data_IF_677586910429
#
_entry.id   IF_677586910429
#
_cell.length_a   1.000
_cell.length_b   1.000
_cell.length_c   1.000
_cell.angle_alpha   90.00
_cell.angle_beta   90.00
_cell.angle_gamma   90.00
#
_symmetry.space_group_name_H-M   'P 1'
#
loop_
_entity.id
_entity.type
_entity.pdbx_description
1 polymer ?
#
# COMPACT_ATOMS: atom_id res chain seq x y z
N UNK A 1 -55.72 -66.50 15.06
CA UNK A 1 -54.45 -66.76 14.48
C UNK A 1 -54.01 -66.42 13.34
N UNK A 2 -53.13 -65.28 13.12
CA UNK A 2 -51.68 -65.02 12.62
C UNK A 2 -52.25 -64.81 11.02
N UNK A 3 -51.71 -63.96 10.19
CA UNK A 3 -51.22 -62.94 10.56
C UNK A 3 -51.11 -61.72 9.30
N UNK A 4 -51.11 -60.40 9.65
CA UNK A 4 -50.97 -59.09 8.81
C UNK A 4 -50.01 -59.63 7.93
N UNK A 5 -49.88 -59.61 6.46
CA UNK A 5 -48.91 -59.61 5.36
C UNK A 5 -49.46 -58.14 4.43
N UNK A 6 -49.23 -57.23 5.48
CA UNK A 6 -49.27 -55.73 4.63
C UNK A 6 -48.10 -55.58 3.59
N UNK A 7 -48.56 -55.64 2.24
CA UNK A 7 -47.33 -55.26 1.60
C UNK A 7 -47.29 -53.77 1.28
N UNK A 8 -46.24 -53.49 2.15
CA UNK A 8 -46.07 -52.10 1.80
C UNK A 8 -44.74 -52.05 1.06
N UNK A 9 -45.08 -52.22 -0.28
CA UNK A 9 -44.01 -52.46 -1.72
C UNK A 9 -43.24 -51.17 -1.89
N UNK A 10 -42.06 -51.26 -1.37
CA UNK A 10 -40.89 -50.04 -1.97
C UNK A 10 -41.20 -48.88 -1.89
N UNK A 11 -40.64 -48.00 -0.72
CA UNK A 11 -40.73 -46.24 -0.73
C UNK A 11 -39.21 -45.92 -1.57
N UNK A 12 -39.16 -46.54 -2.30
CA UNK A 12 -38.09 -45.93 -3.13
C UNK A 12 -38.34 -45.53 -4.66
N UNK A 13 -38.20 -43.80 -4.07
CA UNK A 13 -38.54 -42.68 -5.27
C UNK A 13 -37.50 -43.30 -6.87
N UNK A 14 -38.45 -42.87 -7.83
CA UNK A 14 -37.55 -42.89 -8.98
C UNK A 14 -36.47 -42.05 -8.96
N UNK A 15 -34.92 -42.50 -9.10
CA UNK A 15 -34.33 -41.77 -9.74
C UNK A 15 -34.50 -40.76 -10.82
N UNK A 16 -34.74 -41.18 -11.96
CA UNK A 16 -34.98 -40.30 -12.99
C UNK A 16 -36.16 -39.04 -12.55
N UNK A 17 -36.90 -39.31 -11.61
CA UNK A 17 -37.60 -38.26 -10.64
C UNK A 17 -36.68 -37.28 -10.10
N UNK A 18 -36.29 -37.95 -9.23
CA UNK A 18 -35.11 -36.88 -8.06
C UNK A 18 -34.14 -36.71 -9.30
N UNK A 19 -33.35 -37.03 -9.96
CA UNK A 19 -32.93 -36.36 -11.04
C UNK A 19 -33.55 -35.37 -11.94
N UNK A 20 -34.72 -35.14 -12.43
CA UNK A 20 -35.21 -34.36 -13.24
C UNK A 20 -35.10 -33.30 -12.43
N UNK A 21 -35.81 -33.23 -11.00
CA UNK A 21 -35.88 -32.06 -10.08
C UNK A 21 -34.69 -31.23 -9.77
N UNK A 22 -33.39 -32.17 -9.61
CA UNK A 22 -31.80 -31.47 -9.05
C UNK A 22 -31.27 -31.17 -9.75
N UNK A 23 -31.44 -31.82 -11.18
CA UNK A 23 -30.32 -31.57 -12.37
C UNK A 23 -30.68 -29.73 -12.78
N UNK A 24 -31.75 -29.58 -13.10
CA UNK A 24 -32.24 -28.06 -13.32
C UNK A 24 -31.87 -26.92 -12.14
N UNK A 25 -32.07 -27.24 -11.15
CA UNK A 25 -31.77 -26.47 -9.95
C UNK A 25 -30.14 -25.87 -9.76
N UNK A 26 -29.29 -27.47 -9.85
CA UNK A 26 -27.97 -27.09 -10.10
C UNK A 26 -27.16 -26.43 -11.12
N UNK A 27 -28.08 -26.75 -12.56
CA UNK A 27 -27.83 -25.60 -13.71
C UNK A 27 -27.57 -24.58 -13.38
N UNK A 28 -28.58 -24.04 -12.91
CA UNK A 28 -29.24 -22.48 -12.27
C UNK A 28 -28.25 -22.02 -11.08
N UNK A 29 -27.88 -22.73 -10.06
CA UNK A 29 -26.59 -22.43 -9.07
C UNK A 29 -25.23 -21.78 -9.98
N UNK A 30 -24.59 -23.31 -10.51
CA UNK A 30 -23.61 -23.29 -11.63
C UNK A 30 -23.56 -21.93 -12.27
N UNK A 31 -24.73 -21.52 -13.09
CA UNK A 31 -24.93 -20.42 -13.81
C UNK A 31 -24.27 -19.02 -13.12
N UNK A 32 -25.67 -19.09 -12.07
CA UNK A 32 -25.15 -17.95 -11.03
C UNK A 32 -23.92 -17.27 -10.23
N UNK A 33 -23.04 -18.65 -9.78
CA UNK A 33 -21.83 -18.26 -9.76
C UNK A 33 -21.02 -18.09 -10.91
N UNK A 34 -21.40 -18.69 -12.01
CA UNK A 34 -20.38 -18.09 -13.07
C UNK A 34 -20.71 -16.75 -13.39
N UNK A 35 -21.65 -16.40 -13.12
CA UNK A 35 -22.00 -14.91 -13.27
C UNK A 35 -21.70 -13.81 -11.94
N UNK A 36 -21.64 -14.19 -11.15
CA UNK A 36 -20.51 -13.74 -9.77
C UNK A 36 -19.51 -13.06 -10.20
N UNK A 37 -18.76 -14.45 -10.82
CA UNK A 37 -17.55 -14.34 -11.18
C UNK A 37 -16.84 -13.31 -12.23
N UNK A 38 -17.91 -13.60 -13.08
CA UNK A 38 -17.29 -12.60 -13.88
C UNK A 38 -17.66 -10.73 -13.80
N UNK A 39 -18.73 -10.88 -12.48
CA UNK A 39 -18.95 -9.55 -12.50
C UNK A 39 -18.16 -9.23 -10.84
N UNK A 40 -17.61 -9.84 -10.65
CA UNK A 40 -15.79 -9.62 -9.35
C UNK A 40 -14.76 -9.43 -10.83
N UNK A 41 -14.88 -9.93 -11.66
CA UNK A 41 -13.80 -9.90 -12.67
C UNK A 41 -13.74 -8.62 -13.54
N UNK A 42 -14.78 -7.98 -13.28
CA UNK A 42 -15.49 -6.67 -14.46
C UNK A 42 -14.91 -5.51 -12.97
N UNK A 43 -15.19 -5.84 -11.68
CA UNK A 43 -15.06 -4.65 -10.51
C UNK A 43 -13.75 -4.58 -10.33
N UNK A 44 -13.15 -6.27 -9.92
CA UNK A 44 -11.22 -6.23 -9.95
C UNK A 44 -10.82 -5.33 -11.15
N UNK A 45 -11.10 -5.39 -12.51
CA UNK A 45 -10.03 -4.86 -13.75
C UNK A 45 -10.20 -2.98 -13.36
N UNK A 46 -11.41 -2.48 -12.72
CA UNK A 46 -11.58 -1.12 -12.98
C UNK A 46 -10.89 -0.98 -11.71
N UNK A 47 -11.05 -1.65 -10.83
CA UNK A 47 -10.22 -1.11 -9.58
C UNK A 47 -8.75 -1.46 -9.81
N UNK A 48 -8.05 -2.16 -10.01
CA UNK A 48 -6.75 -2.42 -10.89
C UNK A 48 -6.29 -1.25 -11.22
N UNK A 49 -7.52 -0.93 -12.91
CA UNK A 49 -6.55 0.30 -13.45
C UNK A 49 -7.06 1.32 -12.79
N UNK A 50 -7.90 1.82 -12.01
CA UNK A 50 -7.70 3.08 -11.32
C UNK A 50 -6.98 3.18 -9.91
N UNK A 51 -6.42 1.98 -9.86
CA UNK A 51 -5.61 1.46 -8.50
C UNK A 51 -3.50 2.53 -9.42
N UNK A 52 -3.56 1.94 -10.71
CA UNK A 52 -2.75 2.19 -11.10
C UNK A 52 -2.04 3.44 -11.68
N UNK A 53 -3.64 4.16 -12.07
CA UNK A 53 -3.55 6.09 -12.65
C UNK A 53 -3.00 6.47 -11.39
N UNK A 54 -4.16 6.34 -9.87
CA UNK A 54 -3.83 7.08 -9.13
C UNK A 54 -2.19 7.01 -8.40
N UNK A 55 -1.62 5.25 -8.82
CA UNK A 55 -0.39 5.25 -8.06
C UNK A 55 0.17 6.62 -9.43
N UNK A 56 0.34 6.67 -10.26
CA UNK A 56 1.41 7.07 -11.28
C UNK A 56 1.24 8.78 -10.72
N UNK A 57 -0.11 9.22 -10.25
CA UNK A 57 -0.08 10.65 -10.14
C UNK A 57 0.25 10.53 -8.83
N UNK A 58 0.21 9.46 -7.44
CA UNK A 58 0.58 9.62 -6.52
C UNK A 58 2.21 10.02 -6.53
N UNK A 59 2.83 9.27 -7.25
CA UNK A 59 4.76 9.06 -7.76
C UNK A 59 4.87 10.70 -7.75
N UNK A 60 4.05 11.64 -9.19
CA UNK A 60 4.54 12.51 -9.32
C UNK A 60 3.90 13.27 -8.52
N UNK A 61 3.40 13.83 -7.78
CA UNK A 61 2.80 14.49 -6.81
C UNK A 61 3.57 15.27 -6.42
N UNK A 62 4.85 14.95 -6.21
CA UNK A 62 6.09 16.34 -6.18
C UNK A 62 6.33 16.98 -7.13
N UNK A 63 6.26 16.53 -8.41
CA UNK A 63 6.46 17.36 -9.51
C UNK A 63 5.40 18.83 -10.02
N UNK A 64 4.19 18.43 -9.88
CA UNK A 64 2.92 18.93 -10.28
C UNK A 64 1.76 19.26 -9.35
N UNK A 65 1.30 19.87 -10.03
CA UNK A 65 0.19 20.69 -8.39
C UNK A 65 -1.49 20.61 -9.02
N UNK A 66 -1.35 20.28 -10.35
CA UNK A 66 -2.48 20.56 -10.80
C UNK A 66 -3.83 19.14 -11.00
N UNK A 67 -4.72 20.04 -10.81
CA UNK A 67 -5.78 18.46 -10.71
C UNK A 67 -6.92 18.36 -11.74
N UNK A 68 -7.00 19.04 -12.42
CA UNK A 68 -8.29 18.87 -13.82
C UNK A 68 -8.00 18.00 -14.56
N UNK A 69 -6.51 17.72 -15.29
CA UNK A 69 -6.77 17.23 -16.64
C UNK A 69 -6.66 15.48 -16.35
N UNK A 70 -5.82 15.35 -14.95
CA UNK A 70 -5.64 13.95 -14.24
C UNK A 70 -6.70 13.37 -14.38
N UNK A 71 -7.90 14.00 -14.00
CA UNK A 71 -9.81 13.17 -14.08
C UNK A 71 -9.74 12.83 -15.54
N UNK A 72 -10.35 13.62 -16.45
CA UNK A 72 -10.37 13.37 -17.70
C UNK A 72 -10.00 12.28 -18.50
N UNK A 73 -8.50 12.52 -18.26
CA UNK A 73 -7.40 11.65 -18.99
C UNK A 73 -7.37 10.13 -18.32
N UNK A 74 -7.67 9.81 -16.77
CA UNK A 74 -8.08 8.54 -16.38
C UNK A 74 -9.36 7.99 -16.50
N UNK A 75 -10.34 9.41 -16.49
CA UNK A 75 -11.51 8.03 -17.21
C UNK A 75 -11.21 7.76 -18.53
N UNK A 76 -11.00 8.56 -19.30
CA UNK A 76 -10.48 8.10 -20.99
C UNK A 76 -9.38 6.63 -21.14
N UNK A 77 -8.72 6.60 -20.17
CA UNK A 77 -7.92 5.44 -20.14
C UNK A 77 -8.69 4.36 -19.58
N UNK A 78 -9.00 4.44 -18.61
CA UNK A 78 -10.04 3.24 -18.05
C UNK A 78 -11.16 2.74 -18.92
N UNK A 79 -11.94 3.65 -19.79
CA UNK A 79 -12.66 3.53 -20.56
C UNK A 79 -12.04 2.72 -21.90
N UNK A 80 -11.08 3.25 -22.08
CA UNK A 80 -10.31 2.16 -23.00
C UNK A 80 -9.68 0.75 -22.65
N UNK A 81 -9.32 0.72 -21.17
CA UNK A 81 -8.64 -0.53 -20.92
C UNK A 81 -10.56 -1.40 -20.70
N UNK A 82 -11.59 -0.69 -20.42
CA UNK A 82 -12.33 -1.89 -19.96
C UNK A 82 -13.73 -1.43 -20.69
N UNK A 83 -14.61 -2.16 -21.29
CA UNK A 83 -15.80 -1.95 -21.78
C UNK A 83 -16.94 -1.75 -21.24
N UNK A 84 -16.90 -0.46 -20.21
CA UNK A 84 -17.33 0.29 -19.34
C UNK A 84 -17.73 1.44 -19.63
N UNK A 85 -18.84 2.00 -18.78
CA UNK A 85 -18.92 3.33 -19.25
C UNK A 85 -18.71 4.00 -17.35
N UNK A 86 -17.41 4.28 -17.32
CA UNK A 86 -16.49 4.78 -15.67
C UNK A 86 -17.08 6.46 -16.08
N UNK A 87 -17.51 7.07 -15.10
CA UNK A 87 -16.88 8.36 -14.55
C UNK A 87 -16.38 8.62 -13.42
N UNK A 88 -15.61 9.33 -13.05
CA UNK A 88 -15.18 9.85 -11.47
C UNK A 88 -16.22 10.82 -10.96
N UNK A 89 -17.19 10.45 -9.96
CA UNK A 89 -17.90 11.31 -9.19
C UNK A 89 -17.13 12.57 -8.07
N UNK A 90 -16.11 11.87 -8.09
CA UNK A 90 -15.58 12.85 -7.06
C UNK A 90 -13.52 12.92 -6.91
N UNK A 91 -13.01 13.97 -7.00
CA UNK A 91 -11.67 14.01 -7.05
C UNK A 91 -11.18 15.22 -6.08
N UNK A 92 -10.14 14.56 -5.04
CA UNK A 92 -9.28 15.77 -4.37
C UNK A 92 -7.77 15.43 -4.44
N UNK A 93 -7.42 16.27 -4.46
CA UNK A 93 -5.80 16.25 -4.92
C UNK A 93 -4.94 17.09 -3.68
N UNK A 94 -3.85 16.55 -3.02
CA UNK A 94 -3.24 16.76 -1.99
C UNK A 94 -3.87 17.64 -1.09
N UNK A 95 -5.34 17.41 -0.49
CA UNK A 95 -6.16 17.96 0.83
C UNK A 95 -5.26 17.29 2.09
N UNK A 96 -5.89 17.72 2.85
CA UNK A 96 -5.99 17.48 4.37
C UNK A 96 -7.26 17.42 5.17
N UNK A 97 -6.70 16.14 5.49
CA UNK A 97 -8.02 15.30 6.71
C UNK A 97 -7.67 15.41 7.83
N UNK A 98 -8.13 16.35 9.30
CA UNK A 98 -7.44 16.35 10.40
C UNK A 98 -5.80 16.51 10.34
N UNK A 99 -4.74 15.54 11.29
CA UNK A 99 -3.43 15.78 11.27
C UNK A 99 -2.80 15.42 10.13
N UNK A 100 -3.48 14.17 9.12
CA UNK A 100 -2.66 13.75 7.80
C UNK A 100 -2.83 14.82 6.74
N UNK A 101 -1.84 14.86 5.93
CA UNK A 101 -1.72 15.88 5.11
C UNK A 101 -1.22 15.11 3.62
N UNK A 102 -1.26 15.68 2.19
CA UNK A 102 -0.95 15.04 0.90
C UNK A 102 -1.72 13.81 0.84
N UNK A 103 -2.94 14.14 0.83
CA UNK A 103 -4.28 13.24 0.61
C UNK A 103 -4.15 13.31 -0.52
N UNK A 104 -5.09 12.07 -1.74
CA UNK A 104 -5.28 12.06 -2.76
C UNK A 104 -6.63 11.32 -2.67
N UNK A 105 -7.60 11.88 -3.21
CA UNK A 105 -8.86 10.44 -3.20
C UNK A 105 -9.75 10.67 -4.40
N UNK A 106 -10.15 9.53 -4.68
CA UNK A 106 -10.81 9.24 -6.54
C UNK A 106 -12.03 8.60 -5.94
N UNK A 107 -13.42 8.81 -6.39
CA UNK A 107 -14.32 8.04 -5.96
C UNK A 107 -15.03 8.07 -7.71
N UNK A 108 -14.80 6.80 -8.04
CA UNK A 108 -15.48 6.89 -9.43
C UNK A 108 -17.12 5.75 -9.35
N UNK A 109 -17.76 5.89 -10.27
CA UNK A 109 -18.88 4.64 -10.68
C UNK A 109 -18.85 4.58 -11.99
N UNK A 110 -19.26 3.13 -12.35
CA UNK A 110 -19.22 2.24 -13.84
C UNK A 110 -20.65 1.65 -13.64
N UNK A 111 -20.82 1.65 -14.48
CA UNK A 111 -22.55 1.28 -15.05
C UNK A 111 -22.18 0.33 -16.26
N UNK A 112 -22.79 -1.00 -16.28
CA UNK A 112 -22.89 -2.30 -17.53
C UNK A 112 -23.66 -3.31 -16.92
N UNK A 113 -24.06 -3.62 -17.93
CA UNK A 113 -25.23 -4.75 -18.15
C UNK A 113 -24.50 -6.25 -18.44
N UNK A 114 -24.42 -6.97 -17.79
CA UNK A 114 -24.14 -8.15 -17.82
C UNK A 114 -25.22 -9.47 -18.08
N UNK A 115 -24.99 -9.88 -18.87
CA UNK A 115 -25.86 -11.29 -19.57
C UNK A 115 -25.63 -11.89 -18.75
N UNK A 116 -27.10 -12.91 -18.20
CA UNK A 116 -27.04 -14.31 -17.79
C UNK A 116 -27.36 -15.03 -18.55
N UNK A 117 -27.05 -16.71 -18.32
CA UNK A 117 -27.46 -17.84 -19.08
C UNK A 117 -28.74 -18.12 -19.34
N UNK A 118 -29.72 -17.58 -18.56
CA UNK A 118 -30.91 -17.44 -18.92
C UNK A 118 -31.26 -16.45 -19.80
N UNK A 119 -31.12 -15.31 -20.22
CA UNK A 119 -30.87 -14.15 -21.74
C UNK A 119 -31.74 -12.97 -21.02
N UNK A 120 -31.32 -12.95 -19.16
CA UNK A 120 -31.84 -11.83 -18.71
C UNK A 120 -30.61 -10.70 -18.35
N UNK A 121 -30.71 -9.31 -19.01
CA UNK A 121 -29.85 -8.69 -18.79
C UNK A 121 -29.96 -7.36 -17.30
N UNK A 122 -28.71 -8.02 -16.72
CA UNK A 122 -28.34 -7.33 -15.18
C UNK A 122 -27.83 -6.38 -15.15
N UNK A 123 -28.57 -5.00 -14.86
CA UNK A 123 -27.84 -3.31 -15.04
C UNK A 123 -27.11 -3.24 -13.39
N UNK A 124 -25.71 -3.55 -13.81
CA UNK A 124 -24.66 -3.28 -12.33
C UNK A 124 -24.43 -1.64 -12.24
N UNK A 125 -24.65 -1.61 -10.69
CA UNK A 125 -23.95 -0.13 -10.70
C UNK A 125 -22.73 -0.33 -10.04
N UNK A 126 -21.35 -0.22 -9.81
CA UNK A 126 -20.62 -0.14 -9.21
C UNK A 126 -19.99 1.09 -9.21
N UNK A 127 -19.99 1.06 -7.42
CA UNK A 127 -18.95 2.72 -6.83
C UNK A 127 -17.57 2.09 -6.15
N UNK A 128 -16.72 2.77 -6.45
CA UNK A 128 -15.52 2.92 -6.13
C UNK A 128 -14.96 4.02 -5.07
N UNK A 129 -14.55 3.91 -4.62
CA UNK A 129 -13.39 5.01 -3.66
C UNK A 129 -11.68 4.74 -3.25
N UNK A 130 -11.33 5.24 -3.90
CA UNK A 130 -9.70 5.40 -3.29
C UNK A 130 -8.92 6.70 -2.47
N UNK A 131 -8.44 6.22 -1.61
CA UNK A 131 -8.17 7.12 -0.76
C UNK A 131 -6.45 6.66 -0.59
N UNK A 132 -5.43 7.31 -0.89
CA UNK A 132 -4.10 7.54 -1.11
C UNK A 132 -3.59 8.92 -0.09
N UNK A 133 -2.27 8.65 -0.25
CA UNK A 133 -0.96 9.87 0.20
C UNK A 133 -0.27 9.99 -0.89
N UNK A 134 -0.25 11.20 -1.67
CA UNK A 134 0.71 11.48 -2.25
C UNK A 134 2.13 11.58 -2.01
N UNK A 135 3.19 11.12 -2.53
CA UNK A 135 4.27 11.34 -2.48
C UNK A 135 5.27 12.75 -2.21
N UNK A 136 4.85 13.54 -1.98
CA UNK A 136 5.30 14.81 -1.66
C UNK A 136 6.82 15.25 -0.89
N UNK A 137 7.53 14.14 -0.12
CA UNK A 137 8.50 14.24 0.18
C UNK A 137 8.20 14.89 1.74
N UNK A 138 9.44 14.96 2.79
CA UNK A 138 9.64 15.73 3.63
C UNK A 138 10.06 16.65 2.78
N UNK A 139 9.41 17.77 3.29
CA UNK A 139 10.30 19.70 3.30
C UNK A 139 11.05 19.65 4.60
N UNK A 140 12.41 19.44 4.12
CA UNK A 140 13.72 19.95 4.97
C UNK A 140 14.29 20.78 4.45
N UNK A 141 13.48 21.98 5.13
CA UNK A 141 13.63 23.39 5.44
C UNK A 141 14.65 23.69 5.64
N UNK A 142 15.78 22.63 5.19
CA UNK A 142 17.25 23.16 5.87
C UNK A 142 17.90 23.95 4.97
N UNK A 143 17.98 25.27 4.91
CA UNK A 143 19.10 26.25 4.65
C UNK A 143 20.12 25.37 3.51
N UNK A 144 20.43 25.28 2.45
CA UNK A 144 21.76 24.53 1.91
C UNK A 144 23.05 25.10 2.33
N UNK A 145 23.40 24.43 2.61
CA UNK A 145 25.23 24.83 3.23
C UNK A 145 25.64 25.34 1.85
N UNK A 146 25.87 26.83 2.04
CA UNK A 146 27.39 27.23 1.25
C UNK A 146 28.22 26.67 1.13
N UNK A 147 28.70 26.81 -0.34
CA UNK A 147 29.80 25.70 -0.46
C UNK A 147 30.97 25.65 -0.25
N UNK A 148 31.49 26.98 0.34
CA UNK A 148 32.28 27.02 1.09
C UNK A 148 31.94 26.00 2.55
N UNK A 149 31.26 26.16 3.15
CA UNK A 149 31.04 25.65 4.51
C UNK A 149 30.46 24.50 4.34
N UNK A 150 30.22 23.59 3.03
CA UNK A 150 30.46 21.94 2.60
C UNK A 150 31.79 21.78 2.75
N UNK A 151 32.61 22.42 2.46
CA UNK A 151 34.11 21.80 2.65
C UNK A 151 34.74 21.91 3.86
N UNK A 152 34.05 22.82 4.51
CA UNK A 152 34.92 22.64 6.07
C UNK A 152 34.11 22.24 6.90
N UNK A 153 34.30 20.80 7.27
CA UNK A 153 33.49 20.44 8.45
C UNK A 153 33.17 21.05 9.26
N UNK A 154 32.47 21.47 9.64
CA UNK A 154 31.73 22.71 10.46
C UNK A 154 32.51 22.58 12.29
N UNK A 155 31.55 23.13 13.26
CA UNK A 155 31.88 22.43 14.61
C UNK A 155 32.30 20.78 14.92
N UNK A 156 31.59 20.07 13.80
CA UNK A 156 31.20 18.83 14.10
C UNK A 156 32.65 18.10 14.34
N UNK A 157 32.87 17.27 15.38
CA UNK A 157 34.21 16.60 15.11
C UNK A 157 33.84 15.26 15.46
N UNK A 158 35.35 14.97 14.91
CA UNK A 158 35.11 13.57 14.32
C UNK A 158 35.33 12.56 15.90
N UNK A 159 34.52 11.49 15.83
CA UNK A 159 34.31 10.75 17.45
C UNK A 159 34.47 9.19 16.74
N UNK A 160 35.12 8.45 17.51
CA UNK A 160 35.24 6.81 17.72
C UNK A 160 34.29 6.02 18.30
N UNK A 161 33.35 5.71 17.26
CA UNK A 161 32.26 4.65 17.83
C UNK A 161 32.92 3.08 17.55
N UNK A 162 32.23 2.34 18.59
CA UNK A 162 32.50 0.85 18.37
C UNK A 162 31.05 0.14 18.21
N UNK A 163 30.87 -0.10 17.12
CA UNK A 163 29.24 -0.82 16.33
C UNK A 163 28.68 -2.11 16.91
N UNK A 164 29.72 -2.78 17.22
CA UNK A 164 29.31 -4.25 17.74
C UNK A 164 29.32 -4.03 19.30
N UNK A 165 29.20 -3.62 19.65
CA UNK A 165 29.76 -3.62 21.47
C UNK A 165 28.81 -2.12 22.20
N UNK A 166 29.35 -1.01 21.36
CA UNK A 166 29.18 0.31 22.36
C UNK A 166 28.39 0.86 21.61
N UNK A 167 27.12 1.54 22.18
CA UNK A 167 26.14 2.31 22.57
C UNK A 167 26.55 4.07 22.38
N UNK A 168 27.95 4.18 23.08
CA UNK A 168 28.79 5.49 22.96
C UNK A 168 29.75 5.79 22.41
N UNK A 169 30.11 7.00 22.05
CA UNK A 169 30.94 7.70 21.03
C UNK A 169 32.02 8.10 21.79
N UNK A 170 33.42 7.99 21.36
CA UNK A 170 34.41 8.35 22.30
C UNK A 170 35.29 9.05 21.10
N UNK A 171 36.13 9.83 22.17
CA UNK A 171 37.59 10.73 22.03
C UNK A 171 38.42 9.37 21.19
N UNK A 172 39.71 9.58 20.62
CA UNK A 172 40.59 9.21 20.19
C UNK A 172 41.78 8.85 21.35
N UNK A 173 41.58 9.79 22.39
CA UNK A 173 42.46 9.53 23.53
C UNK A 173 41.89 8.61 24.30
N UNK A 174 41.02 7.98 24.46
CA UNK A 174 40.09 7.73 25.43
C UNK A 174 40.72 6.39 25.67
N UNK A 175 40.81 5.66 27.02
CA UNK A 175 41.16 4.71 27.47
C UNK A 175 41.21 3.55 26.87
N UNK A 176 39.50 3.42 26.73
CA UNK A 176 38.74 2.94 25.82
C UNK A 176 39.63 1.88 24.61
N UNK A 177 39.34 3.50 23.95
CA UNK A 177 40.02 3.41 22.46
C UNK A 177 41.68 2.91 22.28
N UNK A 178 42.08 3.98 23.38
CA UNK A 178 44.12 3.66 23.19
C UNK A 178 44.62 2.22 23.45
N UNK A 179 43.42 1.71 24.62
CA UNK A 179 44.45 1.05 25.45
C UNK A 179 43.26 -0.43 25.84
N UNK A 180 42.48 -0.53 25.76
CA UNK A 180 41.09 -1.30 26.25
C UNK A 180 40.96 -2.12 24.66
N UNK A 181 40.46 -1.36 23.76
CA UNK A 181 40.02 -2.18 22.35
C UNK A 181 40.45 -1.78 21.60
N UNK A 182 41.65 -1.78 22.04
CA UNK A 182 43.04 -1.28 20.94
C UNK A 182 43.11 -2.68 19.54
N UNK A 183 42.59 -2.37 18.94
CA UNK A 183 42.66 -3.34 17.01
C UNK A 183 41.45 -3.87 17.53
N UNK A 184 40.30 -3.75 17.94
CA UNK A 184 39.23 -4.04 17.70
C UNK A 184 38.26 -3.17 16.79
N UNK A 185 37.55 -3.55 15.82
CA UNK A 185 36.42 -2.76 14.63
C UNK A 185 35.84 -1.27 15.40
N UNK A 186 36.36 -0.43 15.24
CA UNK A 186 36.01 0.41 15.38
C UNK A 186 36.00 1.68 13.90
N UNK A 187 35.02 2.75 14.44
CA UNK A 187 34.27 3.74 13.16
C UNK A 187 34.74 4.77 13.56
N UNK A 188 35.08 5.75 12.96
CA UNK A 188 35.35 7.21 12.53
C UNK A 188 34.17 8.27 12.09
N UNK A 189 33.15 8.73 12.93
CA UNK A 189 31.98 9.22 12.62
C UNK A 189 32.22 10.56 13.17
N UNK A 190 31.10 11.84 12.36
CA UNK A 190 30.74 13.07 12.89
C UNK A 190 30.19 12.85 14.24
N UNK A 191 30.20 13.76 14.83
CA UNK A 191 29.50 13.47 16.22
C UNK A 191 27.96 13.83 16.16
N UNK A 192 27.47 14.93 15.62
CA UNK A 192 26.33 15.00 15.21
C UNK A 192 25.54 13.60 14.59
N UNK A 193 26.27 13.35 13.55
CA UNK A 193 25.72 11.90 12.74
C UNK A 193 25.83 10.65 14.29
N UNK A 194 26.75 10.76 15.43
CA UNK A 194 26.27 10.04 16.13
C UNK A 194 25.16 9.97 17.33
N UNK A 195 25.04 11.41 17.26
CA UNK A 195 24.32 11.82 18.36
C UNK A 195 22.85 11.50 17.69
N UNK A 196 22.49 11.36 16.11
CA UNK A 196 21.33 11.20 15.08
C UNK A 196 21.09 9.25 15.12
N UNK A 197 22.12 9.14 15.17
CA UNK A 197 22.14 7.86 15.42
C UNK A 197 22.21 6.96 16.68
N UNK A 198 21.64 7.82 17.81
CA UNK A 198 21.23 7.08 19.02
C UNK A 198 22.57 6.75 20.06
N UNK A 199 23.46 7.28 19.65
CA UNK A 199 24.80 6.59 20.31
C UNK A 199 25.13 8.33 21.28
N UNK A 200 25.19 7.61 22.74
CA UNK A 200 25.26 8.41 23.94
C UNK A 200 27.20 8.62 24.00
N UNK A 201 27.20 10.60 24.62
CA UNK A 201 28.83 10.76 25.25
C UNK A 201 29.39 9.05 26.10
N UNK A 202 30.88 8.81 25.82
CA UNK A 202 31.10 8.30 27.14
C UNK A 202 31.35 8.98 28.05
N UNK A 203 30.92 8.17 29.41
CA UNK A 203 30.82 8.34 30.68
C UNK A 203 32.53 9.22 31.10
N UNK A 204 33.66 8.71 30.17
CA UNK A 204 34.94 8.99 30.73
C UNK A 204 35.41 10.12 30.07
N UNK A 205 35.31 9.91 28.82
CA UNK A 205 36.29 11.06 27.86
C UNK A 205 35.02 11.93 27.50
N UNK A 206 33.65 11.85 27.33
CA UNK A 206 32.67 12.85 27.33
C UNK A 206 32.43 13.36 25.83
N UNK A 207 33.12 12.22 24.99
CA UNK A 207 33.04 12.33 23.77
C UNK A 207 33.30 13.58 22.74
N UNK A 208 33.60 14.91 24.00
CA UNK A 208 34.27 15.75 22.90
C UNK A 208 36.23 15.51 22.25
N UNK A 209 36.08 15.73 21.17
CA UNK A 209 37.57 15.58 20.69
C UNK A 209 38.52 16.63 21.25
N UNK A 210 39.75 16.56 20.89
CA UNK A 210 40.70 17.43 21.40
C UNK A 210 40.69 18.49 21.25
N UNK A 211 40.17 19.25 22.13
CA UNK A 211 40.47 20.93 21.76
C UNK A 211 41.99 20.96 21.88
N UNK A 212 42.60 21.41 20.50
CA UNK A 212 43.50 22.10 20.27
C UNK A 212 43.58 23.36 19.81
#
# INVERSE_FOLDING_TARGET
MNIIDKKFGDKRGSYILEAAVFLPILILCVSALILIIKIVGICENICFSTAEEVLAIDLESYKYNNSVSLCNEMESRISEQNPVDFNITGFRYLYRRGEMTDLISVEGKAEFNVVNAIGIDGKINFEESLLTRGFTGTLNMGRPLDAADFHTGGASQDVIIFPRYGTRYHRGTCFYVAERYKGEYSREMEEEDAVRKGYLPCKICGGAANAQ
#
